data_IF_491872334407
#
_entry.id   IF_491872334407
#
_cell.length_a   1.000
_cell.length_b   1.000
_cell.length_c   1.000
_cell.angle_alpha   90.00
_cell.angle_beta   90.00
_cell.angle_gamma   90.00
#
_symmetry.space_group_name_H-M   'P 1'
#
loop_
_entity.id
_entity.type
_entity.pdbx_description
1 polymer ?
#
# COMPACT_ATOMS: atom_id res chain seq x y z
N UNK A 1 -6.30 -26.44 26.50
CA UNK A 1 -5.50 -25.35 26.60
C UNK A 1 -4.59 -24.94 25.09
N UNK A 2 -5.10 -24.94 24.04
CA UNK A 2 -4.31 -24.96 22.56
C UNK A 2 -2.95 -23.92 22.76
N UNK A 3 -1.64 -25.18 22.72
CA UNK A 3 -0.39 -24.58 22.82
C UNK A 3 0.17 -23.72 21.16
N UNK A 4 -0.08 -22.04 21.86
CA UNK A 4 0.64 -21.05 20.58
C UNK A 4 1.95 -21.60 20.38
N UNK A 5 1.83 -22.39 19.00
CA UNK A 5 2.70 -22.94 18.24
C UNK A 5 4.05 -21.62 18.04
N UNK A 6 5.28 -22.11 18.68
CA UNK A 6 6.37 -20.93 18.59
C UNK A 6 6.30 -19.98 16.58
N UNK A 7 6.06 -20.31 15.80
CA UNK A 7 5.24 -20.34 14.13
C UNK A 7 4.35 -19.08 14.40
N UNK A 8 3.37 -19.66 14.98
CA UNK A 8 1.92 -19.09 15.11
C UNK A 8 2.40 -17.42 16.08
N UNK A 9 3.10 -17.53 17.01
CA UNK A 9 3.50 -16.37 17.76
C UNK A 9 4.60 -15.10 16.72
N UNK A 10 5.20 -16.18 16.43
CA UNK A 10 6.44 -15.39 15.30
C UNK A 10 5.27 -14.46 14.43
N UNK A 11 4.63 -15.31 13.46
CA UNK A 11 3.58 -14.59 12.58
C UNK A 11 2.75 -13.04 13.15
N UNK A 12 2.23 -13.85 14.64
CA UNK A 12 1.61 -12.54 14.89
C UNK A 12 2.69 -11.29 15.70
N UNK A 13 3.18 -11.42 16.25
CA UNK A 13 4.28 -10.30 16.62
C UNK A 13 5.08 -10.00 15.11
N UNK A 14 5.16 -10.45 14.17
CA UNK A 14 5.79 -9.72 13.06
C UNK A 14 4.81 -8.94 12.28
N UNK A 15 2.84 -9.14 12.10
CA UNK A 15 2.10 -8.62 11.64
C UNK A 15 2.11 -7.51 12.23
N UNK A 16 1.78 -7.58 14.27
CA UNK A 16 1.80 -6.37 14.91
C UNK A 16 2.78 -5.52 14.70
N UNK A 17 4.14 -5.83 14.32
CA UNK A 17 4.97 -4.67 14.42
C UNK A 17 4.54 -4.19 12.93
N UNK A 18 4.43 -4.83 12.37
CA UNK A 18 4.00 -3.66 10.85
C UNK A 18 2.70 -2.45 10.47
N UNK A 19 1.50 -3.65 11.55
CA UNK A 19 0.69 -2.84 11.60
C UNK A 19 0.47 -1.83 12.84
N UNK A 20 1.03 -2.11 13.92
CA UNK A 20 1.00 -1.18 14.68
C UNK A 20 1.45 0.11 14.60
N UNK A 21 2.34 1.08 13.62
CA UNK A 21 2.59 1.99 13.25
C UNK A 21 1.42 2.56 12.44
N UNK A 22 0.68 1.64 11.27
CA UNK A 22 -0.45 1.68 10.66
C UNK A 22 -1.64 2.59 11.52
N UNK A 23 -2.02 1.87 12.57
CA UNK A 23 -2.96 2.17 13.72
C UNK A 23 -2.71 3.05 14.23
N UNK A 24 -1.54 3.65 15.06
CA UNK A 24 -0.98 4.34 15.53
C UNK A 24 -1.35 5.57 14.63
N UNK A 25 -1.04 5.83 13.18
CA UNK A 25 -1.27 7.04 12.29
C UNK A 25 -2.40 7.02 12.01
N UNK A 26 -3.34 5.65 12.00
CA UNK A 26 -4.95 6.54 12.20
C UNK A 26 -5.59 7.10 13.27
N UNK A 27 -5.14 6.39 14.42
CA UNK A 27 -5.73 7.12 15.86
C UNK A 27 -5.11 8.97 15.81
N UNK A 28 -3.93 8.92 15.61
CA UNK A 28 -3.71 10.04 15.45
C UNK A 28 -4.17 10.89 13.91
N UNK A 29 -4.45 10.54 12.91
CA UNK A 29 -5.61 11.00 11.86
C UNK A 29 -6.83 11.67 12.22
N UNK A 30 -7.25 10.89 13.35
CA UNK A 30 -8.51 11.81 14.28
C UNK A 30 -8.01 12.69 15.51
N UNK A 31 -6.77 12.97 15.64
CA UNK A 31 -6.52 13.62 16.82
C UNK A 31 -7.03 15.44 16.13
N UNK A 32 -7.34 16.39 16.64
CA UNK A 32 -7.30 18.02 16.29
C UNK A 32 -6.40 18.67 16.60
N UNK A 33 -5.35 18.36 16.92
CA UNK A 33 -3.65 19.35 17.30
C UNK A 33 -3.28 18.96 16.03
N UNK A 34 -2.39 20.06 15.43
CA UNK A 34 -1.24 19.94 14.65
C UNK A 34 -0.15 19.44 15.32
N UNK A 35 0.08 19.36 16.44
CA UNK A 35 0.90 18.76 16.97
C UNK A 35 0.79 17.27 17.76
N UNK A 36 1.89 16.50 17.72
CA UNK A 36 1.51 14.82 18.13
C UNK A 36 1.39 14.86 19.69
N UNK A 37 2.54 15.57 20.41
CA UNK A 37 2.54 16.11 22.00
C UNK A 37 1.14 16.48 22.45
N UNK A 38 0.00 17.59 21.70
CA UNK A 38 -1.28 18.04 22.84
C UNK A 38 -2.16 17.38 21.92
N UNK A 39 -2.94 16.15 23.11
CA UNK A 39 -4.20 16.14 22.44
C UNK A 39 -5.32 16.74 22.97
N UNK A 40 -5.37 16.89 21.17
CA UNK A 40 -6.35 18.37 20.85
C UNK A 40 -8.07 17.91 21.05
N UNK A 41 -8.48 16.51 21.24
CA UNK A 41 -9.71 15.98 20.65
C UNK A 41 -9.66 15.01 19.38
N UNK A 42 -10.48 14.33 19.56
CA UNK A 42 -11.26 13.77 18.36
C UNK A 42 -11.96 14.80 17.28
N UNK A 43 -11.49 15.03 16.06
CA UNK A 43 -11.73 15.18 15.16
C UNK A 43 -11.40 15.31 13.76
N UNK A 44 -12.58 15.48 13.19
CA UNK A 44 -12.62 14.39 11.73
C UNK A 44 -12.46 15.58 10.44
N UNK A 45 -11.86 17.01 11.08
CA UNK A 45 -11.79 18.84 10.26
C UNK A 45 -10.79 18.02 9.23
N UNK A 46 -9.94 17.07 8.87
CA UNK A 46 -8.59 17.00 8.38
C UNK A 46 -9.28 16.18 7.19
N UNK A 47 -10.42 15.10 7.16
CA UNK A 47 -10.59 14.96 6.16
C UNK A 47 -11.56 15.38 5.62
N UNK A 48 -12.29 16.54 6.20
CA UNK A 48 -13.43 17.68 5.52
C UNK A 48 -12.63 18.95 5.13
N UNK A 49 -11.36 19.08 5.36
CA UNK A 49 -10.62 20.06 4.68
C UNK A 49 -9.78 20.00 3.59
N UNK A 50 -9.60 18.52 3.20
CA UNK A 50 -8.93 17.39 1.98
C UNK A 50 -10.23 17.66 0.90
N UNK A 51 -11.47 17.60 0.93
CA UNK A 51 -12.56 17.40 0.06
C UNK A 51 -12.63 19.10 -0.36
N UNK A 52 -12.43 19.84 0.55
CA UNK A 52 -12.80 21.59 0.44
C UNK A 52 -11.10 21.50 -0.19
N UNK A 53 -10.36 21.28 -0.34
CA UNK A 53 -8.97 21.18 -1.22
C UNK A 53 -8.89 20.52 -2.59
N UNK A 54 -9.09 21.53 -3.80
CA UNK A 54 -9.50 21.29 -4.70
C UNK A 54 -8.22 20.41 -6.02
N UNK A 55 -7.21 20.78 -4.99
CA UNK A 55 -5.70 20.78 -5.79
C UNK A 55 -5.14 19.76 -5.20
N UNK A 56 -5.37 19.05 -4.13
CA UNK A 56 -4.88 18.07 -3.17
C UNK A 56 -5.63 16.66 -4.31
N UNK A 57 -7.43 17.15 -4.29
CA UNK A 57 -8.16 15.98 -4.29
C UNK A 57 -8.05 16.06 -6.25
N UNK A 58 -8.04 17.24 -7.46
CA UNK A 58 -7.36 16.65 -8.51
C UNK A 58 -5.89 15.77 -8.27
N UNK A 59 -4.91 16.38 -7.60
CA UNK A 59 -3.55 15.19 -7.56
C UNK A 59 -4.08 13.91 -7.02
N UNK A 60 -4.92 13.76 -6.09
CA UNK A 60 -5.26 11.85 -5.58
C UNK A 60 -6.11 11.81 -7.02
N UNK A 61 -6.46 12.66 -7.83
CA UNK A 61 -7.54 11.93 -9.12
C UNK A 61 -6.38 11.74 -10.32
N UNK A 62 -5.14 12.43 -10.48
CA UNK A 62 -4.05 12.20 -11.34
C UNK A 62 -3.04 11.27 -11.23
N UNK A 63 -2.88 11.31 -9.90
CA UNK A 63 -2.59 9.72 -9.33
C UNK A 63 -3.41 8.44 -9.95
N UNK A 64 -4.40 8.92 -9.83
CA UNK A 64 -4.95 7.25 -9.60
C UNK A 64 -5.10 6.95 -11.11
N UNK A 65 -5.48 8.00 -11.94
CA UNK A 65 -5.61 8.07 -13.35
C UNK A 65 -4.20 7.36 -13.87
N UNK A 66 -2.92 7.57 -13.56
CA UNK A 66 -1.42 7.67 -14.16
C UNK A 66 -1.40 6.22 -13.19
N UNK A 67 -1.35 5.37 -12.10
CA UNK A 67 -1.48 4.28 -11.59
C UNK A 67 -2.05 3.60 -12.35
N UNK A 68 -3.57 3.83 -12.70
CA UNK A 68 -4.43 2.89 -13.72
C UNK A 68 -3.61 2.43 -14.88
N UNK A 69 -3.15 3.46 -15.79
CA UNK A 69 -2.71 3.19 -16.87
C UNK A 69 -1.13 2.43 -16.64
N UNK A 70 -0.67 2.69 -16.18
CA UNK A 70 0.85 1.98 -15.44
C UNK A 70 0.71 0.45 -14.89
N UNK A 71 -0.87 0.60 -14.04
CA UNK A 71 -0.89 -1.06 -13.88
C UNK A 71 -1.11 -1.81 -14.87
N UNK A 72 -2.11 -1.01 -15.77
CA UNK A 72 -2.58 -1.97 -17.01
C UNK A 72 -1.51 -2.33 -18.04
N UNK A 73 -0.72 -1.41 -18.20
CA UNK A 73 0.21 -1.73 -19.20
C UNK A 73 1.33 -2.21 -18.56
N UNK A 74 2.08 -2.38 -17.23
CA UNK A 74 2.73 -3.59 -16.21
C UNK A 74 2.20 -4.96 -16.71
N UNK A 75 0.76 -5.18 -16.68
CA UNK A 75 0.04 -6.66 -16.60
C UNK A 75 0.66 -7.11 -17.96
N UNK A 76 0.17 -6.24 -18.50
CA UNK A 76 -0.31 -6.61 -20.33
C UNK A 76 1.48 -6.90 -20.42
N UNK A 77 2.45 -6.18 -20.53
CA UNK A 77 3.42 -6.59 -20.32
C UNK A 77 4.51 -7.68 -19.86
N UNK A 78 3.66 -7.70 -18.65
CA UNK A 78 4.28 -8.76 -17.70
C UNK A 78 3.89 -10.16 -18.17
N UNK A 79 2.06 -10.34 -18.61
CA UNK A 79 1.85 -11.02 -19.05
C UNK A 79 2.47 -11.94 -20.47
N UNK A 80 2.92 -10.97 -21.65
CA UNK A 80 3.30 -11.36 -22.75
C UNK A 80 4.83 -12.03 -22.40
N UNK A 81 5.40 -11.13 -21.44
CA UNK A 81 7.18 -11.75 -20.80
C UNK A 81 6.75 -13.04 -20.19
N UNK A 82 6.16 -13.36 -19.75
CA UNK A 82 5.49 -14.39 -18.73
C UNK A 82 5.23 -16.21 -19.65
N UNK A 83 4.42 -15.61 -20.77
CA UNK A 83 4.01 -16.26 -21.58
C UNK A 83 5.03 -16.70 -22.59
N UNK A 84 5.83 -15.67 -23.24
CA UNK A 84 7.31 -16.46 -23.89
C UNK A 84 8.21 -17.47 -22.83
N UNK A 85 8.66 -16.80 -21.55
CA UNK A 85 9.38 -17.35 -20.49
C UNK A 85 8.95 -18.60 -20.60
N UNK A 86 7.75 -19.13 -20.49
CA UNK A 86 6.87 -20.48 -19.86
C UNK A 86 6.74 -21.36 -21.18
N UNK A 87 6.48 -20.81 -22.47
CA UNK A 87 5.93 -21.37 -23.57
C UNK A 87 7.11 -21.46 -24.62
N UNK A 88 7.85 -20.63 -24.91
CA UNK A 88 8.61 -20.65 -25.76
C UNK A 88 9.92 -21.26 -25.42
N UNK A 89 10.55 -22.31 -25.92
CA UNK A 89 11.37 -23.06 -25.39
C UNK A 89 12.99 -22.57 -25.60
N UNK A 90 13.23 -22.18 -27.49
CA UNK A 90 14.37 -21.24 -27.45
C UNK A 90 13.55 -19.86 -27.83
N UNK A 91 14.41 -19.17 -27.37
CA UNK A 91 14.29 -17.46 -27.14
C UNK A 91 15.73 -17.08 -27.24
N UNK A 92 16.63 -16.32 -28.02
CA UNK A 92 17.73 -15.66 -27.94
C UNK A 92 17.70 -14.66 -27.01
N UNK A 93 18.00 -14.45 -25.90
CA UNK A 93 18.19 -13.75 -24.84
C UNK A 93 17.52 -14.75 -23.49
N UNK A 94 17.21 -16.27 -23.46
CA UNK A 94 16.91 -16.85 -22.07
C UNK A 94 17.46 -16.85 -21.31
N UNK A 95 19.08 -16.62 -21.27
CA UNK A 95 20.47 -16.38 -19.86
C UNK A 95 20.16 -15.33 -19.62
N UNK A 96 19.92 -13.92 -19.82
CA UNK A 96 19.64 -12.38 -19.18
C UNK A 96 18.06 -12.62 -18.17
N UNK A 97 17.26 -13.66 -18.38
CA UNK A 97 15.76 -13.03 -18.04
C UNK A 97 15.73 -14.70 -16.96
N UNK A 98 16.35 -15.91 -16.87
CA UNK A 98 16.68 -17.16 -15.71
C UNK A 98 18.28 -17.24 -15.36
#
# INVERSE_FOLDING_TARGET
MKRIRFSSLMLVVGLLFIYLPMLILVIYSFNASKLVTVWGGWSIKWYVGLLDNSQLMGSVLRSLEIACYTAVAAVALGTLAAFVLTRITHFKGRTLFG
#
